data_IF_740570104967
#
_entry.id   IF_740570104967
#
_cell.length_a   1.000
_cell.length_b   1.000
_cell.length_c   1.000
_cell.angle_alpha   90.00
_cell.angle_beta   90.00
_cell.angle_gamma   90.00
#
_symmetry.space_group_name_H-M   'P 1'
#
loop_
_entity.id
_entity.type
_entity.pdbx_description
1 polymer ?
#
# COMPACT_ATOMS: atom_id res chain seq x y z
N UNK A 1 34.48 13.65 -42.01
CA UNK A 1 34.86 13.08 -43.51
C UNK A 1 35.35 11.49 -43.21
N UNK A 2 35.00 10.92 -44.09
CA UNK A 2 34.26 10.83 -44.63
C UNK A 2 33.02 8.97 -45.29
N UNK A 3 32.61 8.87 -45.94
CA UNK A 3 32.15 7.85 -46.88
C UNK A 3 33.14 6.71 -47.17
N UNK A 4 32.61 5.04 -47.20
CA UNK A 4 32.21 5.01 -48.42
C UNK A 4 31.93 3.38 -48.37
N UNK A 5 30.66 2.74 -49.15
CA UNK A 5 30.74 2.07 -49.62
C UNK A 5 31.46 1.31 -50.77
N UNK A 6 31.86 0.17 -50.96
CA UNK A 6 31.12 -0.96 -52.03
C UNK A 6 31.10 -1.95 -52.58
N UNK A 7 30.01 -2.12 -53.20
CA UNK A 7 30.15 -3.63 -54.22
C UNK A 7 29.11 -4.75 -54.14
N UNK A 8 28.41 -4.78 -54.73
CA UNK A 8 27.30 -5.73 -55.33
C UNK A 8 28.27 -7.09 -55.99
N UNK A 9 27.12 -8.41 -55.85
CA UNK A 9 26.72 -9.19 -57.32
C UNK A 9 25.68 -10.19 -57.13
N UNK A 10 25.58 -10.33 -57.89
CA UNK A 10 23.99 -10.83 -57.99
C UNK A 10 23.59 -12.08 -58.27
N UNK A 11 22.42 -12.98 -59.32
CA UNK A 11 21.33 -13.26 -58.02
C UNK A 11 20.81 -14.87 -58.76
N UNK A 12 19.76 -15.26 -58.16
CA UNK A 12 18.69 -15.88 -58.65
C UNK A 12 17.47 -16.58 -57.79
N UNK A 13 16.50 -16.91 -58.11
CA UNK A 13 15.29 -16.75 -57.46
C UNK A 13 14.81 -18.12 -57.07
N UNK A 14 13.74 -18.74 -56.50
CA UNK A 14 13.53 -19.86 -56.51
C UNK A 14 12.51 -19.52 -55.17
N UNK A 15 11.07 -20.27 -55.97
CA UNK A 15 9.76 -19.50 -55.03
C UNK A 15 9.46 -20.55 -53.97
N UNK A 16 8.62 -20.07 -52.83
CA UNK A 16 8.08 -20.49 -51.82
C UNK A 16 7.05 -21.99 -52.08
N UNK A 17 6.29 -22.63 -51.57
CA UNK A 17 6.18 -21.81 -49.86
C UNK A 17 6.09 -22.51 -48.18
N UNK A 18 5.52 -21.46 -47.65
CA UNK A 18 4.68 -22.04 -45.90
C UNK A 18 5.25 -23.08 -45.10
N UNK A 19 5.93 -22.26 -43.74
CA UNK A 19 5.51 -22.14 -42.88
C UNK A 19 6.41 -21.20 -41.41
N UNK A 20 5.72 -20.58 -40.89
CA UNK A 20 6.21 -19.46 -40.18
C UNK A 20 6.75 -20.87 -38.37
N UNK A 21 8.01 -19.40 -38.26
CA UNK A 21 8.90 -20.27 -37.04
C UNK A 21 8.00 -19.74 -36.10
N UNK A 22 7.28 -20.48 -34.84
CA UNK A 22 7.17 -21.09 -33.55
C UNK A 22 8.42 -20.83 -32.86
N UNK A 23 8.69 -19.74 -31.99
CA UNK A 23 9.48 -19.31 -30.84
C UNK A 23 8.34 -19.42 -29.88
N UNK A 24 8.46 -19.88 -28.47
CA UNK A 24 8.32 -19.30 -27.66
C UNK A 24 9.09 -19.75 -26.65
N UNK A 25 9.81 -18.35 -26.12
CA UNK A 25 10.69 -18.38 -24.84
C UNK A 25 9.90 -18.73 -23.60
N UNK A 26 10.25 -19.35 -23.12
CA UNK A 26 9.09 -19.45 -21.47
C UNK A 26 9.10 -17.76 -20.97
N UNK A 27 7.97 -17.64 -20.84
CA UNK A 27 7.12 -16.80 -20.32
C UNK A 27 7.72 -16.76 -18.33
N UNK A 28 9.01 -16.65 -18.22
CA UNK A 28 9.37 -16.25 -16.56
C UNK A 28 8.20 -14.96 -16.55
N UNK A 29 7.44 -15.32 -15.23
CA UNK A 29 6.86 -14.52 -14.80
C UNK A 29 7.71 -13.50 -13.69
N UNK A 30 7.75 -12.10 -14.25
CA UNK A 30 8.83 -11.24 -13.86
C UNK A 30 7.93 -11.30 -12.28
N UNK A 31 8.33 -11.54 -11.44
CA UNK A 31 8.00 -11.28 -9.85
C UNK A 31 8.64 -9.72 -9.87
N UNK A 32 7.72 -8.92 -9.60
CA UNK A 32 7.83 -7.79 -9.64
C UNK A 32 8.73 -7.40 -8.32
N UNK A 33 9.73 -6.55 -8.53
CA UNK A 33 10.27 -6.36 -7.35
C UNK A 33 9.73 -5.70 -6.40
N UNK A 34 9.81 -6.47 -5.38
CA UNK A 34 8.82 -5.27 -4.31
C UNK A 34 9.17 -3.86 -3.81
N UNK A 35 8.34 -2.65 -4.65
CA UNK A 35 8.58 -1.78 -4.76
C UNK A 35 8.61 -0.62 -2.91
N UNK A 36 8.18 -1.14 -2.38
CA UNK A 36 8.09 -0.94 -0.42
C UNK A 36 8.66 -1.81 0.63
N UNK A 37 9.01 -1.55 0.99
CA UNK A 37 10.02 -2.09 2.19
C UNK A 37 9.50 -1.88 4.06
N UNK A 38 9.19 -2.38 4.83
CA UNK A 38 9.44 -2.70 6.24
C UNK A 38 10.41 -2.49 6.62
N UNK A 39 10.43 -0.48 7.40
CA UNK A 39 11.50 -0.52 8.05
C UNK A 39 10.96 0.11 9.52
N UNK A 40 12.26 0.49 10.34
CA UNK A 40 11.54 1.13 11.55
C UNK A 40 11.29 2.35 11.51
N UNK A 41 10.25 3.08 12.06
CA UNK A 41 9.65 4.26 12.05
C UNK A 41 10.08 5.02 13.00
N UNK A 42 10.06 6.68 12.23
CA UNK A 42 10.67 8.12 12.94
C UNK A 42 9.22 8.23 13.64
N UNK A 43 8.10 7.78 13.24
CA UNK A 43 6.74 7.99 14.19
C UNK A 43 6.10 6.96 15.53
N UNK A 44 6.33 5.73 14.55
CA UNK A 44 5.53 4.63 15.84
C UNK A 44 6.35 3.46 15.19
N UNK A 45 6.96 2.66 16.26
CA UNK A 45 7.24 1.47 15.78
C UNK A 45 8.27 0.80 14.20
N UNK A 46 7.06 0.14 12.73
CA UNK A 46 7.28 0.29 12.03
C UNK A 46 6.99 0.79 10.77
N UNK A 47 7.44 1.25 10.18
CA UNK A 47 6.92 1.73 8.99
C UNK A 47 6.70 1.19 7.61
N UNK A 48 6.01 1.50 6.37
CA UNK A 48 6.59 0.97 5.14
C UNK A 48 7.13 2.07 4.23
N UNK A 49 8.26 1.92 3.58
CA UNK A 49 9.06 2.92 2.92
C UNK A 49 9.11 2.39 1.74
N UNK A 50 8.92 3.85 0.58
CA UNK A 50 9.09 3.49 -0.95
C UNK A 50 10.82 3.01 -0.96
N UNK A 51 11.18 2.06 -2.07
CA UNK A 51 12.03 1.86 -2.44
C UNK A 51 12.41 2.10 -4.16
N UNK A 52 11.34 2.69 -4.97
CA UNK A 52 11.44 3.36 -5.90
C UNK A 52 10.81 4.30 -6.35
N UNK A 53 10.44 4.99 -6.89
CA UNK A 53 9.33 5.80 -7.69
C UNK A 53 8.15 5.16 -7.94
N UNK A 54 6.95 5.92 -6.96
CA UNK A 54 5.53 5.76 -6.73
C UNK A 54 4.55 6.37 -7.77
N UNK A 55 3.96 6.81 -8.25
CA UNK A 55 3.32 7.57 -9.38
C UNK A 55 1.75 7.81 -8.32
N UNK A 56 1.51 8.94 -8.35
CA UNK A 56 0.21 9.53 -8.18
C UNK A 56 -0.97 8.59 -8.67
N UNK A 57 -2.06 8.12 -8.26
CA UNK A 57 -2.80 7.43 -8.20
C UNK A 57 -2.45 5.92 -8.73
N UNK A 58 -1.04 5.82 -8.29
CA UNK A 58 -0.81 4.58 -8.31
C UNK A 58 -1.72 3.32 -7.56
N UNK A 59 -2.06 2.10 -7.17
CA UNK A 59 -2.47 1.23 -6.54
C UNK A 59 -0.87 0.43 -5.96
N UNK A 60 -0.31 0.36 -5.00
CA UNK A 60 0.55 -0.10 -4.28
C UNK A 60 0.76 -1.50 -4.04
N UNK A 61 -0.45 -1.42 -2.85
CA UNK A 61 -0.45 -2.98 -2.12
C UNK A 61 -2.13 -2.86 -1.71
N UNK A 62 -2.56 -4.45 -1.47
CA UNK A 62 -3.88 -4.30 -0.87
C UNK A 62 -3.27 -4.85 0.97
N UNK A 63 -4.48 -4.64 1.28
CA UNK A 63 -4.22 -4.42 2.89
C UNK A 63 -4.77 -5.66 3.17
N UNK A 64 -4.05 -6.92 3.31
CA UNK A 64 -4.47 -8.17 3.61
C UNK A 64 -5.15 -8.77 5.18
N UNK A 65 -5.86 -9.51 5.42
CA UNK A 65 -6.06 -10.15 6.44
C UNK A 65 -6.92 -11.20 6.76
N UNK A 66 -7.38 -11.89 7.67
CA UNK A 66 -9.06 -12.42 7.79
C UNK A 66 -9.55 -11.75 8.02
N UNK A 67 -10.91 -12.18 7.31
CA UNK A 67 -12.77 -11.51 6.91
C UNK A 67 -13.23 -11.67 8.53
N UNK A 68 -13.54 -10.93 9.22
CA UNK A 68 -14.28 -11.71 10.61
C UNK A 68 -15.35 -10.44 10.54
N UNK A 69 -16.19 -11.00 11.67
CA UNK A 69 -17.60 -9.94 12.01
C UNK A 69 -17.06 -9.06 12.90
N UNK A 70 -17.79 -8.17 13.51
CA UNK A 70 -17.41 -7.00 14.55
C UNK A 70 -17.19 -7.59 16.06
N UNK A 71 -18.41 -9.13 16.11
CA UNK A 71 -18.06 -9.31 17.62
C UNK A 71 -16.82 -9.91 17.70
N UNK A 72 -16.55 -11.02 16.79
CA UNK A 72 -15.88 -11.61 16.98
C UNK A 72 -13.93 -10.75 16.68
N UNK A 73 -14.29 -9.33 16.49
CA UNK A 73 -13.12 -8.24 16.39
C UNK A 73 -13.31 -8.09 17.26
N UNK A 74 -14.41 -7.59 18.51
CA UNK A 74 -14.21 -7.52 19.68
C UNK A 74 -13.62 -8.28 20.91
N UNK A 75 -14.36 -9.08 20.59
CA UNK A 75 -13.66 -10.79 21.64
C UNK A 75 -11.89 -11.06 21.31
N UNK A 76 -11.47 -10.33 20.20
CA UNK A 76 -10.11 -10.54 20.16
C UNK A 76 -9.19 -9.22 20.53
N UNK A 77 -10.17 -7.97 20.91
CA UNK A 77 -9.38 -6.87 21.13
C UNK A 77 -9.04 -7.07 22.94
N UNK A 78 -8.24 -6.45 23.59
CA UNK A 78 -7.20 -6.28 22.78
C UNK A 78 -6.29 -7.39 22.07
N UNK A 79 -5.66 -7.19 21.12
CA UNK A 79 -4.96 -8.15 21.04
C UNK A 79 -3.52 -7.81 22.00
N UNK A 80 -3.11 -7.14 21.73
CA UNK A 80 -1.84 -6.95 22.71
C UNK A 80 -2.55 -6.27 24.35
N UNK A 81 -2.84 -6.86 25.51
CA UNK A 81 -3.62 -6.32 26.55
C UNK A 81 -2.39 -5.29 26.95
N UNK A 82 -0.92 -4.96 26.70
CA UNK A 82 -0.14 -4.00 27.12
C UNK A 82 -0.02 -2.99 26.06
N UNK A 83 -0.78 -3.01 24.90
CA UNK A 83 -1.21 -2.17 23.90
C UNK A 83 -2.27 -2.37 23.40
N UNK A 84 -3.49 -1.87 24.25
CA UNK A 84 -4.72 -2.00 24.14
C UNK A 84 -5.36 -1.47 22.71
N UNK A 85 -5.00 -0.27 22.46
CA UNK A 85 -5.49 0.58 21.37
C UNK A 85 -4.42 0.22 20.11
N UNK A 86 -3.71 -0.83 20.32
CA UNK A 86 -2.93 -0.61 18.95
C UNK A 86 -3.91 -2.29 17.84
N UNK A 87 -4.29 -2.10 16.94
CA UNK A 87 -4.76 -3.13 15.95
C UNK A 87 -4.88 -2.90 14.82
N UNK A 88 -4.53 -4.17 14.13
CA UNK A 88 -4.90 -4.13 12.63
C UNK A 88 -5.90 -4.39 12.10
N UNK A 89 -7.58 -3.48 12.31
CA UNK A 89 -8.38 -3.63 11.68
C UNK A 89 -8.65 -2.80 10.74
N UNK A 90 -9.46 -3.67 10.06
CA UNK A 90 -9.86 -2.30 8.92
C UNK A 90 -11.40 -2.66 8.78
N UNK A 91 -12.36 -1.74 9.24
CA UNK A 91 -13.39 -1.91 9.09
C UNK A 91 -14.12 -1.64 7.38
N UNK A 92 -15.00 -2.36 6.94
CA UNK A 92 -15.32 -2.23 5.18
C UNK A 92 -17.01 -1.82 5.19
N UNK A 93 -16.79 -1.20 4.34
CA UNK A 93 -18.93 -0.67 3.90
C UNK A 93 -19.58 -1.50 4.19
N UNK A 94 -19.39 -2.84 3.97
CA UNK A 94 -19.89 -4.26 4.02
C UNK A 94 -20.39 -4.41 5.55
N UNK A 95 -19.92 -4.72 6.96
CA UNK A 95 -19.74 -4.57 8.08
C UNK A 95 -19.04 -5.17 8.55
N UNK A 96 -18.19 -6.63 7.29
CA UNK A 96 -17.45 -6.93 7.88
C UNK A 96 -15.78 -6.52 7.97
N UNK A 97 -14.94 -6.97 9.12
CA UNK A 97 -13.49 -6.45 9.25
C UNK A 97 -12.67 -7.58 9.06
N UNK A 98 -11.70 -6.23 8.60
CA UNK A 98 -9.86 -7.30 8.06
C UNK A 98 -9.20 -6.99 9.46
N UNK A 99 -9.16 -8.41 9.76
CA UNK A 99 -7.53 -8.31 10.73
C UNK A 99 -6.44 -8.92 10.42
N UNK A 100 -5.30 -7.78 10.26
CA UNK A 100 -4.55 -7.81 9.83
C UNK A 100 -3.42 -8.21 10.33
N UNK A 101 -3.75 -8.65 11.80
CA UNK A 101 -2.61 -9.47 12.90
C UNK A 101 -2.53 -11.04 12.25
N UNK A 102 -3.73 -11.62 11.95
CA UNK A 102 -4.08 -13.03 11.22
C UNK A 102 -4.00 -13.05 9.89
N UNK A 103 -2.83 -13.52 9.31
CA UNK A 103 -2.83 -13.92 7.62
C UNK A 103 -2.50 -12.06 7.49
N UNK A 104 -2.05 -11.43 7.41
CA UNK A 104 -1.83 -10.00 7.07
C UNK A 104 -0.18 -10.07 6.30
N UNK A 105 -0.46 -8.38 5.30
CA UNK A 105 1.02 -8.41 4.96
C UNK A 105 1.39 -7.13 5.42
N UNK A 106 2.29 -6.36 4.52
CA UNK A 106 3.33 -5.36 5.49
C UNK A 106 2.33 -4.47 4.95
N UNK A 107 0.82 -3.92 4.50
CA UNK A 107 0.23 -2.79 4.62
C UNK A 107 0.07 -2.19 5.83
N UNK A 108 0.05 -3.49 7.16
CA UNK A 108 -0.79 -3.67 8.16
C UNK A 108 0.71 -2.20 9.16
N UNK A 109 1.54 -1.72 8.05
CA UNK A 109 3.01 -1.55 9.29
C UNK A 109 2.45 0.08 8.56
N UNK A 110 1.84 0.36 7.42
CA UNK A 110 1.83 1.80 6.89
C UNK A 110 1.02 2.84 8.34
N UNK A 111 1.72 3.84 8.42
CA UNK A 111 1.18 4.19 9.81
C UNK A 111 0.27 5.59 9.24
N UNK A 112 -0.27 6.35 10.40
CA UNK A 112 -1.08 7.54 10.51
C UNK A 112 -0.49 8.36 9.60
N UNK A 113 -0.74 9.57 9.09
CA UNK A 113 -0.47 10.82 9.10
C UNK A 113 -2.15 11.71 8.76
N UNK A 114 -2.08 12.97 9.45
CA UNK A 114 -3.29 13.47 9.10
C UNK A 114 -2.86 14.81 7.82
N UNK A 115 -1.97 14.36 7.17
CA UNK A 115 -1.46 15.13 5.71
C UNK A 115 -0.55 14.23 5.42
N UNK A 116 -1.45 12.82 4.69
CA UNK A 116 -0.97 11.57 4.01
C UNK A 116 -0.46 11.74 2.85
N UNK A 117 0.28 10.57 2.62
CA UNK A 117 0.52 10.78 0.92
C UNK A 117 0.22 9.16 0.05
N UNK A 118 -0.53 9.07 1.27
CA UNK A 118 -1.63 7.55 0.32
C UNK A 118 -2.97 7.64 0.75
N UNK A 119 -3.58 6.77 0.25
CA UNK A 119 -5.35 6.54 0.73
C UNK A 119 -5.52 4.90 0.54
N UNK A 120 -6.43 4.71 1.18
CA UNK A 120 -7.32 3.48 1.48
C UNK A 120 -7.94 3.68 0.39
N UNK A 121 -8.73 2.84 -0.59
CA UNK A 121 -9.27 2.46 -1.54
C UNK A 121 -10.56 1.01 -1.07
N UNK A 122 -11.28 1.28 -0.87
CA UNK A 122 -11.90 -0.45 -0.73
C UNK A 122 -13.21 -0.64 -2.28
N UNK A 123 -12.70 -1.99 -2.72
CA UNK A 123 -13.46 -1.78 -4.28
C UNK A 123 -13.81 -3.84 -3.76
N UNK A 124 -15.01 -3.94 -4.14
CA UNK A 124 -15.31 -5.52 -3.80
C UNK A 124 -15.43 -6.27 -2.33
N UNK A 125 -15.25 -5.48 -1.39
CA UNK A 125 -14.94 -5.88 0.09
C UNK A 125 -13.28 -5.81 -0.05
N UNK A 126 -12.34 -5.69 -1.44
CA UNK A 126 -10.53 -5.46 -0.94
C UNK A 126 -10.65 -4.24 -0.40
N UNK A 127 -9.60 -3.79 0.10
CA UNK A 127 -9.16 -2.43 0.67
C UNK A 127 -7.47 -2.36 -0.07
N UNK A 128 -7.64 -1.55 -0.91
CA UNK A 128 -5.95 -1.35 -1.88
C UNK A 128 -5.63 0.27 -1.58
N UNK A 129 -4.18 -0.18 -0.69
CA UNK A 129 -3.60 1.45 -0.84
C UNK A 129 -3.30 2.07 -1.66
N UNK A 130 -3.38 3.35 -2.34
CA UNK A 130 -3.00 3.98 -3.22
C UNK A 130 -2.10 4.96 -3.28
N UNK A 131 -1.97 5.33 -4.12
CA UNK A 131 -0.40 6.93 -3.99
C UNK A 131 -1.42 8.24 -4.06
N UNK A 132 -1.38 9.20 -3.33
CA UNK A 132 -2.12 10.44 -3.49
C UNK A 132 -1.39 11.46 -4.30
N UNK A 133 -0.12 11.33 -3.62
CA UNK A 133 0.83 12.13 -4.89
C UNK A 133 1.86 11.29 -4.80
N UNK A 134 3.49 11.81 -6.21
CA UNK A 134 4.34 10.89 -6.41
C UNK A 134 5.35 10.78 -5.11
N UNK A 135 5.94 9.78 -4.92
CA UNK A 135 6.41 9.48 -3.58
C UNK A 135 8.06 8.69 -4.46
N UNK A 136 8.89 9.63 -3.42
CA UNK A 136 10.45 9.27 -4.28
C UNK A 136 10.99 8.21 -3.06
N UNK A 137 11.91 7.66 -3.57
CA UNK A 137 12.42 6.18 -2.69
C UNK A 137 13.19 6.59 -1.54
N UNK A 138 12.47 6.25 -0.25
CA UNK A 138 12.94 6.59 0.79
C UNK A 138 12.01 7.14 1.79
N UNK A 139 10.95 7.29 0.79
CA UNK A 139 10.12 8.35 1.83
C UNK A 139 8.77 7.00 1.99
N UNK A 140 7.87 7.47 3.60
CA UNK A 140 7.82 6.85 4.61
C UNK A 140 5.94 6.57 3.45
N UNK A 141 5.10 5.79 3.81
CA UNK A 141 3.92 5.51 3.33
C UNK A 141 3.45 6.28 4.84
N UNK A 142 2.30 6.97 4.40
CA UNK A 142 1.31 7.44 5.53
C UNK A 142 -0.62 7.29 4.89
N UNK A 143 -1.16 6.74 5.88
CA UNK A 143 -2.64 7.37 5.33
C UNK A 143 -3.79 7.79 6.59
N UNK A 144 -4.80 8.38 6.28
CA UNK A 144 -5.30 8.99 7.38
C UNK A 144 -6.44 7.81 8.17
N UNK A 145 -6.08 7.23 9.08
CA UNK A 145 -6.82 5.97 9.54
C UNK A 145 -8.22 6.24 9.48
N UNK A 146 -8.61 7.50 10.05
CA UNK A 146 -10.14 7.65 9.71
C UNK A 146 -10.89 7.22 10.90
N UNK A 147 -10.16 7.10 12.41
CA UNK A 147 -10.38 6.57 13.63
C UNK A 147 -11.64 6.89 14.12
N UNK A 148 -12.99 6.44 14.04
CA UNK A 148 -14.29 7.22 14.78
C UNK A 148 -14.23 6.36 15.58
N UNK A 149 -14.41 7.57 17.04
CA UNK A 149 -14.91 7.12 18.15
C UNK A 149 -16.48 7.88 18.06
N UNK A 150 -17.58 6.62 18.75
CA UNK A 150 -18.86 7.30 19.20
C UNK A 150 -18.83 8.51 20.42
N UNK A 151 -18.01 8.12 21.43
CA UNK A 151 -17.93 8.77 22.74
C UNK A 151 -17.49 10.64 22.45
N UNK A 152 -17.53 11.05 23.13
CA UNK A 152 -17.28 12.39 23.32
C UNK A 152 -15.91 12.63 23.37
N UNK A 153 -15.32 13.27 22.28
CA UNK A 153 -13.60 13.77 22.45
C UNK A 153 -13.10 14.81 23.62
N UNK A 154 -13.19 13.84 24.33
CA UNK A 154 -12.50 14.44 26.02
C UNK A 154 -10.92 15.01 25.62
N UNK A 155 -10.13 15.37 26.10
CA UNK A 155 -8.71 15.82 26.57
C UNK A 155 -8.34 14.42 26.47
N UNK A 156 -8.74 13.90 27.49
CA UNK A 156 -8.29 12.32 27.84
C UNK A 156 -8.30 11.50 26.64
N UNK A 157 -9.39 11.29 26.09
CA UNK A 157 -9.45 10.38 24.33
C UNK A 157 -8.46 10.84 23.52
N UNK A 158 -8.05 12.33 23.23
CA UNK A 158 -7.69 12.88 22.38
C UNK A 158 -5.95 12.69 22.96
N UNK A 159 -5.76 12.42 24.01
CA UNK A 159 -4.59 11.92 24.51
C UNK A 159 -4.28 10.75 24.55
N UNK A 160 -4.98 9.66 24.01
CA UNK A 160 -5.06 8.42 24.35
C UNK A 160 -4.61 7.89 22.88
N UNK A 161 -5.07 8.91 21.78
CA UNK A 161 -5.23 8.53 20.27
C UNK A 161 -4.20 10.16 19.80
N UNK A 162 -3.14 10.00 20.45
CA UNK A 162 -2.14 11.12 19.98
C UNK A 162 -1.62 10.77 19.10
N UNK A 163 -1.57 11.70 18.15
CA UNK A 163 -1.33 11.51 16.42
C UNK A 163 0.37 12.16 16.84
N UNK A 164 1.07 11.55 16.48
CA UNK A 164 2.73 11.79 16.33
C UNK A 164 3.35 12.57 14.92
N UNK A 165 2.57 12.07 13.96
CA UNK A 165 2.92 11.92 12.46
C UNK A 165 4.18 13.17 12.14
N UNK A 166 3.89 13.92 13.02
CA UNK A 166 5.02 15.56 12.33
C UNK A 166 4.45 16.45 11.42
N UNK A 167 3.34 16.14 11.05
CA UNK A 167 2.95 17.22 9.91
C UNK A 167 2.83 18.41 10.28
N UNK A 168 2.65 19.34 9.74
CA UNK A 168 2.08 20.81 9.93
C UNK A 168 1.05 21.59 10.37
N UNK A 169 0.37 20.63 9.67
CA UNK A 169 -1.46 20.62 10.02
C UNK A 169 -1.86 19.48 10.53
N UNK A 170 -0.73 19.02 11.67
CA UNK A 170 -1.30 18.06 12.68
C UNK A 170 -2.41 18.08 13.13
N UNK A 171 -3.54 17.47 13.32
CA UNK A 171 -4.66 17.47 14.26
C UNK A 171 -4.47 17.21 15.53
N UNK A 172 -3.27 16.91 16.28
CA UNK A 172 -3.10 16.19 17.75
C UNK A 172 -3.62 14.90 17.51
N UNK A 173 -4.49 14.26 17.08
CA UNK A 173 -5.26 13.61 17.56
C UNK A 173 -5.69 12.35 16.10
N UNK A 174 -5.19 11.33 16.50
CA UNK A 174 -5.53 10.10 15.15
C UNK A 174 -7.21 10.27 15.04
N UNK A 175 -7.80 10.93 15.49
CA UNK A 175 -9.39 10.89 15.68
C UNK A 175 -9.65 11.23 14.71
N UNK A 176 -10.46 10.75 13.80
CA UNK A 176 -11.29 11.45 12.79
C UNK A 176 -12.24 12.84 12.81
N UNK A 177 -12.28 14.09 12.52
CA UNK A 177 -13.13 14.82 13.00
C UNK A 177 -14.12 14.62 12.77
N UNK A 178 -15.54 14.79 14.07
CA UNK A 178 -16.79 14.89 14.22
C UNK A 178 -17.75 15.98 12.94
N UNK A 179 -18.39 15.18 12.32
CA UNK A 179 -18.93 16.10 10.92
C UNK A 179 -20.51 16.58 11.53
#
# INVERSE_FOLDING_TARGET
MPQQSPAKRPPTEGVTPDAAPQGNRAKAGSARSTRIQVRASGVHGRGVYAVADLQAGEQLIEYKGERIDWDEALRRHPHDPSQPDHTFYFHLEGGDVIDAAVNGNNARWINHACTPNCEAREHEGRVFIHALTDISPGEELFYDYGLIIDERYTAKLKKRFECRCGSPSCRGTMLAPKR
#
